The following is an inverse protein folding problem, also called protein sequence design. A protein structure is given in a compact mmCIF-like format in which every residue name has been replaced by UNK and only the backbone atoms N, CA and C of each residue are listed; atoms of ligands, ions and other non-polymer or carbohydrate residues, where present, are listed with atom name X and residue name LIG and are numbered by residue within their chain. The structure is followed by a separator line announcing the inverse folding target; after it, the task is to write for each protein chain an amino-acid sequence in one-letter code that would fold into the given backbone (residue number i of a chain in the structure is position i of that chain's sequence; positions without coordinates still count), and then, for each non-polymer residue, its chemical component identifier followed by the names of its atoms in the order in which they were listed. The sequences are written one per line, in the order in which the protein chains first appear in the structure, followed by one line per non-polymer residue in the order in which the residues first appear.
data_IF_793865579284
#
_entry.id   IF_793865579284
#
_cell.length_a   1.000
_cell.length_b   1.000
_cell.length_c   1.000
_cell.angle_alpha   90.00
_cell.angle_beta   90.00
_cell.angle_gamma   90.00
#
_symmetry.space_group_name_H-M   'P 1'
#
loop_
_entity.id
_entity.type
_entity.pdbx_description
1 polymer ?
#
# COMPACT_ATOMS: atom_id res chain seq x y z
N UNK A 1 -3.44 25.31 -12.95
CA UNK A 1 -4.01 24.24 -11.76
C UNK A 1 -3.81 22.87 -11.72
N UNK A 2 -3.53 22.39 -10.21
CA UNK A 2 -3.52 21.62 -9.85
C UNK A 2 -4.08 20.31 -9.79
N UNK A 3 -4.22 19.09 -10.33
CA UNK A 3 -4.82 18.27 -10.28
C UNK A 3 -4.36 17.42 -8.96
N UNK A 4 -5.50 17.05 -8.20
CA UNK A 4 -4.93 16.38 -6.92
C UNK A 4 -5.45 14.49 -7.37
N UNK A 5 -5.91 14.33 -8.36
CA UNK A 5 -6.33 12.78 -8.45
C UNK A 5 -4.93 11.98 -8.26
N UNK A 6 -5.09 11.20 -8.19
CA UNK A 6 -4.19 10.22 -7.90
C UNK A 6 -4.05 9.63 -8.83
N UNK A 7 -2.31 9.70 -8.79
CA UNK A 7 -1.73 8.94 -10.20
C UNK A 7 -2.00 7.77 -9.81
N UNK A 8 -2.57 6.97 -10.56
CA UNK A 8 -3.05 5.06 -10.00
C UNK A 8 -1.79 3.97 -10.68
N UNK A 9 -0.97 4.29 -11.51
CA UNK A 9 0.40 3.86 -11.97
C UNK A 9 0.84 3.58 -10.92
N UNK A 10 1.13 5.27 -10.43
CA UNK A 10 2.51 5.59 -9.46
C UNK A 10 2.78 4.79 -8.36
N UNK A 11 0.78 5.07 -7.67
CA UNK A 11 0.24 4.35 -6.45
C UNK A 11 0.99 3.21 -6.70
N UNK A 12 0.56 2.05 -7.50
CA UNK A 12 0.87 0.75 -7.59
C UNK A 12 2.35 0.45 -7.45
N UNK A 13 3.03 1.27 -8.28
CA UNK A 13 4.77 1.28 -8.19
C UNK A 13 4.80 1.68 -7.04
N UNK A 14 5.00 2.71 -6.45
CA UNK A 14 5.12 3.15 -5.14
C UNK A 14 4.28 3.51 -4.27
N UNK A 15 3.94 2.40 -3.10
CA UNK A 15 3.13 2.61 -2.49
C UNK A 15 3.11 3.44 -1.33
N UNK A 16 4.77 3.36 -0.75
CA UNK A 16 4.91 4.14 0.24
C UNK A 16 5.15 5.29 -0.11
N UNK A 17 5.91 5.71 -1.10
CA UNK A 17 5.50 7.48 -1.32
C UNK A 17 3.68 7.85 -1.49
N UNK A 18 3.15 6.99 -1.68
CA UNK A 18 1.33 7.22 -1.99
C UNK A 18 0.89 7.44 -0.70
N UNK A 19 1.00 6.58 -0.15
CA UNK A 19 0.31 6.08 0.89
C UNK A 19 0.69 6.23 2.44
N UNK A 20 0.16 6.60 2.92
CA UNK A 20 0.97 7.52 4.52
C UNK A 20 0.74 5.42 4.73
N UNK A 21 -0.06 4.59 4.92
CA UNK A 21 0.03 3.36 5.46
C UNK A 21 -0.74 2.26 4.88
N UNK A 22 -0.78 1.44 4.94
CA UNK A 22 -0.92 0.13 4.14
C UNK A 22 -2.81 0.33 4.36
N UNK A 23 -3.55 0.88 5.29
CA UNK A 23 -4.81 0.58 5.94
C UNK A 23 -5.54 1.65 5.12
N UNK A 24 -4.34 2.70 4.47
CA UNK A 24 -5.35 3.75 3.73
C UNK A 24 -5.69 3.35 2.42
N UNK A 25 -5.15 2.50 1.92
CA UNK A 25 -5.35 1.56 0.62
C UNK A 25 -6.64 0.71 0.38
N UNK A 26 -7.09 0.39 1.27
CA UNK A 26 -8.45 0.46 1.85
C UNK A 26 -9.48 0.99 1.50
N UNK A 27 -9.20 2.24 1.94
CA UNK A 27 -10.30 3.08 1.34
C UNK A 27 -10.07 4.10 0.36
N UNK A 28 -9.26 3.79 -0.80
CA UNK A 28 -8.97 4.54 -1.89
C UNK A 28 -10.05 4.09 -2.88
N UNK A 29 -10.89 4.77 -3.10
CA UNK A 29 -12.01 5.05 -4.09
C UNK A 29 -11.58 5.31 -5.79
N UNK A 30 -10.45 5.27 -5.85
CA UNK A 30 -9.97 5.17 -6.77
C UNK A 30 -9.45 3.86 -7.74
N UNK A 31 -9.43 2.84 -6.98
CA UNK A 31 -8.81 1.33 -6.97
C UNK A 31 -10.37 0.20 -6.68
N UNK A 32 -10.14 -0.38 -7.53
CA UNK A 32 -10.81 -1.52 -7.63
C UNK A 32 -10.52 -2.14 -6.70
N UNK A 33 -11.27 -3.57 -5.82
CA UNK A 33 -10.67 -4.33 -4.92
C UNK A 33 -9.61 -5.26 -5.38
N UNK A 34 -9.30 -5.24 -6.43
CA UNK A 34 -8.35 -6.31 -7.35
C UNK A 34 -6.95 -5.31 -7.07
N UNK A 35 -7.25 -4.53 -7.57
CA UNK A 35 -6.12 -3.34 -7.75
C UNK A 35 -5.82 -2.82 -6.39
N UNK A 36 -6.44 -2.66 -5.15
CA UNK A 36 -5.99 -2.84 -4.09
C UNK A 36 -4.86 -3.60 -3.22
N UNK A 37 -5.62 -5.18 -3.45
CA UNK A 37 -5.09 -6.06 -2.92
C UNK A 37 -3.64 -6.16 -3.79
N UNK A 38 -3.55 -5.85 -4.76
CA UNK A 38 -1.98 -6.23 -5.86
C UNK A 38 -1.04 -5.14 -5.36
N UNK A 39 -1.68 -3.44 -5.43
CA UNK A 39 -0.81 -2.59 -4.40
C UNK A 39 -0.24 -3.04 -3.32
N UNK A 40 -1.49 -3.71 -2.42
CA UNK A 40 -0.93 -4.12 -1.00
C UNK A 40 0.18 -5.81 -1.07
N UNK A 41 -0.11 -5.92 -1.55
CA UNK A 41 1.32 -7.43 -2.55
C UNK A 41 2.50 -6.57 -3.06
N UNK A 42 2.29 -5.55 -3.69
CA UNK A 42 3.28 -5.28 -3.91
C UNK A 42 4.52 -4.70 -3.15
N UNK A 43 3.48 -3.81 -1.86
CA UNK A 43 3.90 -3.16 -0.98
C UNK A 43 5.21 -4.19 -0.28
N UNK A 44 4.11 -5.18 0.22
CA UNK A 44 4.58 -6.39 1.06
C UNK A 44 6.24 -6.87 0.48
N UNK A 45 5.89 -7.09 -0.62
CA UNK A 45 7.14 -7.87 -1.56
C UNK A 45 8.05 -6.50 -1.29
N UNK A 46 7.97 -5.50 -1.47
CA UNK A 46 8.96 -4.36 -0.97
C UNK A 46 9.69 -4.18 0.35
N UNK A 47 8.89 -4.43 1.28
CA UNK A 47 9.50 -4.67 2.42
C UNK A 47 10.11 -5.70 2.48
N UNK A 48 9.89 -6.87 2.01
CA UNK A 48 10.63 -8.28 2.39
C UNK A 48 11.72 -8.23 1.72
N UNK A 49 11.70 -7.52 0.94
CA UNK A 49 12.81 -7.93 -0.15
C UNK A 49 14.27 -7.00 0.01
N UNK A 50 13.98 -6.13 0.73
CA UNK A 50 14.43 -4.76 1.51
C UNK A 50 14.38 -3.69 0.27
N UNK A 51 13.65 -3.39 -0.68
CA UNK A 51 13.84 -2.34 -1.91
C UNK A 51 13.43 -1.38 -1.60
N UNK A 52 12.71 -0.95 0.04
CA UNK A 52 12.35 0.27 0.40
C UNK A 52 13.10 0.57 1.67
N UNK A 53 13.61 1.93 2.05
CA UNK A 53 14.27 1.85 3.17
C UNK A 53 13.48 2.11 4.50
N UNK A 54 12.88 0.59 5.76
CA UNK A 54 11.99 0.92 6.53
C UNK A 54 12.90 0.35 7.23
N UNK A 55 12.45 1.16 8.56
CA UNK A 55 13.19 0.31 10.12
C UNK A 55 12.85 -0.86 10.60
N UNK A 56 13.65 -1.52 11.74
CA UNK A 56 12.90 -2.47 11.94
C UNK A 56 12.33 -2.51 12.43
N UNK A 57 11.26 -1.63 13.62
CA UNK A 57 9.64 -1.32 14.02
C UNK A 57 8.94 -1.13 13.36
N UNK A 58 9.11 -0.40 12.12
CA UNK A 58 8.62 0.12 11.28
C UNK A 58 8.02 -0.86 10.47
N UNK A 59 9.67 -1.70 9.91
CA UNK A 59 8.96 -3.12 9.10
C UNK A 59 7.76 -4.08 9.91
N UNK A 60 8.15 -4.40 11.20
CA UNK A 60 7.20 -5.21 11.70
C UNK A 60 5.87 -4.47 11.32
N UNK A 61 5.11 -3.31 11.89
CA UNK A 61 4.05 -2.64 11.78
C UNK A 61 3.44 -2.31 10.58
N UNK A 62 4.42 -2.16 9.37
CA UNK A 62 3.62 -1.87 7.95
C UNK A 62 3.17 -3.45 7.36
N UNK A 63 3.96 -4.29 7.92
CA UNK A 63 4.05 -5.70 7.58
C UNK A 63 2.83 -6.23 7.94
N UNK A 64 2.10 -5.81 9.47
CA UNK A 64 0.89 -6.22 10.20
C UNK A 64 0.03 -5.75 9.74
N UNK A 65 0.31 -3.88 9.05
CA UNK A 65 -1.19 -3.21 8.70
C UNK A 65 -1.15 -3.97 6.99
N UNK A 66 -0.54 -4.37 6.19
CA UNK A 66 -0.67 -4.74 5.23
C UNK A 66 -1.38 -6.09 5.05
N UNK A 67 -1.52 -7.04 6.28
CA UNK A 67 -2.14 -8.08 6.83
C UNK A 67 -3.51 -7.67 6.87
N UNK A 68 -3.55 -6.75 7.83
CA UNK A 68 -5.13 -6.07 8.35
C UNK A 68 -5.88 -5.34 7.13
N UNK A 69 -5.07 -4.79 6.50
CA UNK A 69 -5.67 -4.13 5.11
C UNK A 69 -6.22 -5.50 4.40
N UNK A 70 -5.28 -6.48 4.13
CA UNK A 70 -6.24 -7.75 2.81
C UNK A 70 -7.01 -8.16 3.59
N UNK A 71 -7.34 -8.39 4.98
CA UNK A 71 -8.21 -8.87 5.82
C UNK A 71 -9.65 -8.50 5.47
N UNK A 72 -9.41 -6.84 5.68
CA UNK A 72 -10.64 -5.93 5.59
C UNK A 72 -11.04 -6.27 4.12
N UNK A 73 -10.35 -6.48 2.99
CA UNK A 73 -10.45 -6.48 1.98
C UNK A 73 -11.28 -7.93 1.48
N UNK A 74 -11.10 -8.90 2.29
CA UNK A 74 -11.45 -10.37 1.90
C UNK A 74 -12.62 -10.62 2.71
N UNK A 75 -13.24 -9.33 2.92
CA UNK A 75 -14.69 -9.65 4.01
C UNK A 75 -15.78 -9.56 3.20
#
# INVERSE_FOLDING_TARGET
MVITKLNRSLAKQDPEGTFESPLRVVDEVMFTRGEKIATLDRWRQAILKQLVAVGEADRARLLGEIEEARSRLNR
#
